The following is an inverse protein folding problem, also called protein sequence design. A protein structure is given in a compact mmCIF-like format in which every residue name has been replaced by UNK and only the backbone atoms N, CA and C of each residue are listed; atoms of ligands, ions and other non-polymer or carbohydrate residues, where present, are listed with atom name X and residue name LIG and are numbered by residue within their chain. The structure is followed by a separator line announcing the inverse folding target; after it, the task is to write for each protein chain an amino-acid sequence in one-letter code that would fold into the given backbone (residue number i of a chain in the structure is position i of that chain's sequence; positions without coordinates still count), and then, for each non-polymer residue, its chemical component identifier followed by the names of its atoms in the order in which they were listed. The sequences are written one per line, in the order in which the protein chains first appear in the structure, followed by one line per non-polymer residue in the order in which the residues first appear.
data_IF_590923179785
#
_entry.id   IF_590923179785
#
_cell.length_a   1.000
_cell.length_b   1.000
_cell.length_c   1.000
_cell.angle_alpha   90.00
_cell.angle_beta   90.00
_cell.angle_gamma   90.00
#
_symmetry.space_group_name_H-M   'P 1'
#
loop_
_entity.id
_entity.type
_entity.pdbx_description
1 polymer ?
#
# COMPACT_ATOMS: atom_id res chain seq x y z
N UNK A 1 21.66 18.60 -8.10
CA UNK A 1 22.05 17.37 -7.38
C UNK A 1 22.87 16.03 -8.42
N UNK A 2 23.48 15.41 -7.94
CA UNK A 2 24.13 14.57 -8.88
C UNK A 2 23.44 13.26 -9.11
N UNK A 3 23.65 13.05 -10.03
CA UNK A 3 22.89 12.04 -11.05
C UNK A 3 22.70 10.64 -10.15
N UNK A 4 23.85 10.48 -9.94
CA UNK A 4 24.37 9.40 -8.97
C UNK A 4 23.04 9.32 -7.35
N UNK A 5 23.05 10.64 -6.82
CA UNK A 5 22.42 10.38 -5.98
C UNK A 5 20.85 10.47 -5.94
N UNK A 6 20.60 10.95 -7.39
CA UNK A 6 19.08 10.73 -7.01
C UNK A 6 18.81 9.10 -7.71
N UNK A 7 19.80 8.18 -8.45
CA UNK A 7 19.64 6.71 -8.74
C UNK A 7 19.98 6.27 -7.03
N UNK A 8 20.78 6.56 -6.43
CA UNK A 8 21.15 6.21 -4.97
C UNK A 8 19.33 5.86 -4.45
N UNK A 9 19.00 7.02 -4.14
CA UNK A 9 17.38 7.59 -3.52
C UNK A 9 16.46 6.45 -4.15
N UNK A 10 16.21 6.75 -4.91
CA UNK A 10 15.13 5.89 -6.05
C UNK A 10 15.07 4.73 -6.07
N UNK A 11 16.75 4.08 -6.10
CA UNK A 11 16.58 2.48 -6.06
C UNK A 11 16.14 2.49 -4.34
N UNK A 12 16.62 2.95 -3.32
CA UNK A 12 16.36 2.41 -2.22
C UNK A 12 15.31 2.90 -1.93
N UNK A 13 14.81 3.70 -1.93
CA UNK A 13 13.25 4.30 -1.81
C UNK A 13 12.11 3.49 -2.64
N UNK A 14 12.80 3.05 -4.44
CA UNK A 14 11.14 1.70 -5.17
C UNK A 14 11.88 0.52 -4.40
N UNK A 15 12.98 -0.10 -3.82
CA UNK A 15 13.53 -1.49 -3.23
C UNK A 15 12.64 -1.62 -1.80
N UNK A 16 12.43 -0.19 -1.13
CA UNK A 16 11.42 -0.53 0.14
C UNK A 16 9.65 -0.60 -0.32
N UNK A 17 9.54 0.44 -0.89
CA UNK A 17 8.07 0.44 -1.07
C UNK A 17 7.76 -0.52 -2.27
N UNK A 18 8.36 -1.33 -3.07
CA UNK A 18 7.92 -2.38 -4.12
C UNK A 18 8.01 -3.52 -2.94
N UNK A 19 9.05 -3.42 -2.00
CA UNK A 19 9.06 -5.02 -1.27
C UNK A 19 7.81 -4.88 -0.10
N UNK A 20 7.67 -3.56 0.16
CA UNK A 20 6.38 -3.32 1.16
C UNK A 20 5.00 -3.64 0.13
N UNK A 21 4.99 -3.07 -1.51
CA UNK A 21 3.51 -3.16 -1.67
C UNK A 21 3.77 -4.96 -1.94
N UNK A 22 4.57 -5.61 -2.21
CA UNK A 22 4.82 -7.47 -3.04
C UNK A 22 4.37 -7.90 -1.56
N UNK A 23 4.90 -7.47 -0.93
CA UNK A 23 4.61 -8.60 0.45
C UNK A 23 3.77 -8.21 1.60
N UNK A 24 3.07 -6.86 1.46
CA UNK A 24 1.96 -6.76 2.71
C UNK A 24 0.97 -5.78 1.87
N UNK A 25 0.96 -5.38 0.55
CA UNK A 25 -0.24 -4.79 -0.02
C UNK A 25 0.24 -3.37 0.36
N UNK A 26 1.25 -2.74 0.37
CA UNK A 26 1.89 -1.37 1.46
C UNK A 26 1.36 -0.14 0.17
N UNK A 27 1.28 0.68 0.23
CA UNK A 27 1.42 1.93 -0.55
C UNK A 27 2.81 2.38 -0.79
N UNK A 28 3.07 2.87 -2.02
CA UNK A 28 4.17 3.15 -2.06
C UNK A 28 4.75 4.29 -1.59
N UNK A 29 3.54 5.49 -1.53
CA UNK A 29 3.47 6.77 -1.24
C UNK A 29 4.04 6.60 0.10
N UNK A 30 3.71 5.58 1.02
CA UNK A 30 4.71 5.72 2.62
C UNK A 30 6.13 5.43 2.55
N UNK A 31 6.64 4.80 1.20
CA UNK A 31 8.34 5.22 1.70
C UNK A 31 8.99 6.49 0.50
N UNK A 32 8.52 6.18 -0.70
CA UNK A 32 9.34 6.91 -1.38
C UNK A 32 8.74 8.57 -1.70
N UNK A 33 7.70 8.57 -1.38
CA UNK A 33 7.43 10.32 -0.57
C UNK A 33 8.43 10.98 0.41
N UNK A 34 8.39 10.26 1.64
CA UNK A 34 9.61 11.00 2.18
C UNK A 34 10.75 11.12 1.98
N UNK A 35 11.14 9.89 1.19
CA UNK A 35 12.62 9.90 0.95
C UNK A 35 12.60 10.84 -0.14
N UNK A 36 11.56 10.90 -1.23
CA UNK A 36 12.30 11.83 -1.95
C UNK A 36 11.92 13.60 -1.66
N UNK A 37 11.19 13.82 -0.47
CA UNK A 37 10.97 14.91 0.33
C UNK A 37 12.46 15.63 0.67
N UNK A 38 13.21 13.96 1.95
CA UNK A 38 14.41 14.16 2.33
C UNK A 38 15.29 14.01 2.28
N UNK A 39 15.51 13.62 0.66
CA UNK A 39 16.56 13.31 0.04
C UNK A 39 16.90 14.55 -0.94
N UNK A 40 16.16 14.36 -1.69
CA UNK A 40 16.18 15.32 -3.02
C UNK A 40 15.60 16.29 -2.87
N UNK A 41 14.85 16.89 -1.96
CA UNK A 41 14.37 18.10 -2.03
C UNK A 41 13.10 18.24 -2.82
N UNK A 42 12.62 17.08 -2.96
CA UNK A 42 11.04 17.23 -3.94
C UNK A 42 9.93 17.83 -3.56
N UNK A 43 9.30 18.72 -4.22
CA UNK A 43 7.66 19.13 -3.64
C UNK A 43 7.45 18.17 -3.48
N UNK A 44 6.15 18.45 -1.69
CA UNK A 44 6.18 17.35 -1.21
C UNK A 44 4.50 16.94 -2.15
N UNK A 45 4.04 17.53 -2.69
CA UNK A 45 2.78 17.43 -3.57
C UNK A 45 3.40 16.39 -4.71
N UNK A 46 4.33 16.98 -5.69
CA UNK A 46 5.06 16.00 -6.28
C UNK A 46 5.31 14.90 -6.56
N UNK A 47 6.11 14.31 -4.82
CA UNK A 47 6.70 13.61 -4.12
C UNK A 47 5.49 12.51 -4.09
N UNK A 48 4.25 13.07 -3.48
CA UNK A 48 3.43 12.12 -3.70
C UNK A 48 2.95 11.30 -4.84
N UNK A 49 2.73 12.36 -5.63
CA UNK A 49 2.33 11.77 -7.55
C UNK A 49 3.31 10.94 -7.77
N UNK A 50 4.82 11.42 -8.05
CA UNK A 50 5.07 10.39 -8.62
C UNK A 50 5.24 8.91 -7.87
N UNK A 51 4.97 8.94 -6.29
CA UNK A 51 4.54 7.86 -5.56
C UNK A 51 3.77 7.05 -5.93
N UNK A 52 2.39 7.15 -6.15
CA UNK A 52 1.20 7.39 -6.71
C UNK A 52 1.29 6.45 -7.63
N UNK A 53 1.85 6.87 -8.81
CA UNK A 53 2.41 6.87 -10.27
C UNK A 53 3.04 5.40 -10.35
N UNK A 54 4.70 5.13 -9.16
CA UNK A 54 5.29 4.19 -9.17
C UNK A 54 4.27 3.07 -8.76
N UNK A 55 3.43 3.39 -7.78
CA UNK A 55 2.29 2.24 -7.11
C UNK A 55 1.59 1.69 -8.33
N UNK A 56 1.11 2.28 -8.62
CA UNK A 56 -0.29 1.57 -9.90
C UNK A 56 0.62 0.20 -10.60
N UNK A 57 1.78 0.66 -11.09
CA UNK A 57 2.45 -0.66 -11.70
C UNK A 57 2.93 -1.43 -10.92
N UNK A 58 3.41 -1.28 -9.88
CA UNK A 58 3.77 -2.15 -8.49
C UNK A 58 2.58 -2.61 -8.11
N UNK A 59 2.05 -2.30 -8.21
CA UNK A 59 0.29 -3.12 -7.89
C UNK A 59 -0.34 -3.85 -8.47
N UNK A 60 -0.44 -3.63 -9.81
CA UNK A 60 -0.62 -3.81 -10.82
C UNK A 60 0.16 -5.14 -11.46
N UNK A 61 1.69 -5.22 -11.50
CA UNK A 61 1.88 -6.39 -11.14
C UNK A 61 2.00 -7.50 -10.29
N UNK A 62 1.99 -6.69 -9.41
CA UNK A 62 1.80 -7.57 -7.86
C UNK A 62 0.09 -8.48 -8.45
N UNK A 63 -0.58 -7.62 -8.31
CA UNK A 63 -2.06 -8.39 -8.09
C UNK A 63 -1.97 -9.02 -9.39
N UNK A 64 -1.57 -9.12 -10.79
CA UNK A 64 -1.03 -9.99 -11.80
C UNK A 64 -1.10 -11.52 -11.05
N UNK A 65 0.39 -11.17 -10.42
CA UNK A 65 1.09 -12.17 -9.72
C UNK A 65 0.55 -13.52 -8.80
N UNK A 66 -0.58 -12.86 -8.21
CA UNK A 66 -1.25 -13.05 -7.10
C UNK A 66 -2.62 -13.46 -7.66
N UNK A 67 -3.19 -13.26 -8.83
CA UNK A 67 -4.02 -13.44 -9.68
C UNK A 67 -3.62 -14.91 -10.24
N UNK A 68 -2.65 -14.84 -10.78
CA UNK A 68 -2.35 -16.15 -11.54
C UNK A 68 -1.85 -17.57 -10.22
N UNK A 69 -1.46 -16.87 -9.37
CA UNK A 69 -1.31 -18.00 -8.18
C UNK A 69 -2.91 -18.27 -7.41
N UNK A 70 -3.60 -17.63 -7.66
CA UNK A 70 -5.27 -18.16 -7.63
C UNK A 70 -5.20 -17.62 -6.07
N UNK A 71 -5.15 -16.58 -5.70
CA UNK A 71 -4.85 -15.46 -4.71
C UNK A 71 -5.20 -14.18 -4.44
N UNK A 72 -6.40 -13.79 -5.43
CA UNK A 72 -7.15 -12.90 -5.63
C UNK A 72 -8.50 -13.11 -5.33
N UNK A 73 -9.72 -12.31 -4.68
CA UNK A 73 -10.60 -12.27 -4.91
C UNK A 73 -11.04 -11.46 -5.31
N UNK A 74 -11.07 -11.45 -6.86
CA UNK A 74 -11.95 -10.31 -7.44
C UNK A 74 -13.09 -10.00 -7.20
N UNK A 75 -13.98 -10.39 -7.36
CA UNK A 75 -15.60 -10.25 -6.63
C UNK A 75 -15.80 -9.42 -5.64
N UNK A 76 -14.93 -9.90 -4.40
CA UNK A 76 -15.41 -9.16 -3.31
C UNK A 76 -14.35 -7.79 -2.76
N UNK A 77 -13.08 -8.07 -3.87
CA UNK A 77 -12.53 -6.77 -3.98
C UNK A 77 -13.19 -5.60 -4.68
N UNK A 78 -13.67 -6.35 -5.86
CA UNK A 78 -14.49 -5.05 -6.75
C UNK A 78 -15.94 -4.26 -5.98
N UNK A 79 -16.44 -4.97 -4.76
CA UNK A 79 -17.19 -4.16 -4.35
C UNK A 79 -16.25 -3.61 -3.08
N UNK A 80 -15.31 -4.10 -2.36
CA UNK A 80 -14.97 -3.23 -1.61
C UNK A 80 -14.31 -1.61 -1.96
N UNK A 81 -13.83 -2.24 -3.45
CA UNK A 81 -12.49 -1.12 -3.75
C UNK A 81 -13.99 0.32 -4.63
N UNK A 82 -15.31 -0.62 -4.91
CA UNK A 82 -15.85 0.76 -4.97
C UNK A 82 -16.64 1.45 -4.19
N UNK A 83 -16.53 0.09 -2.82
CA UNK A 83 -16.78 1.54 -1.43
C UNK A 83 -16.01 2.30 -0.87
N UNK A 84 -14.45 1.73 -1.31
CA UNK A 84 -13.12 2.46 -0.50
C UNK A 84 -13.25 3.82 -1.41
N UNK A 85 -13.07 3.85 -2.55
CA UNK A 85 -13.50 4.99 -3.36
C UNK A 85 -14.65 6.08 -2.83
N UNK A 86 -15.32 5.41 -3.20
CA UNK A 86 -16.82 6.44 -2.44
C UNK A 86 -16.65 7.24 -1.42
N UNK A 87 -15.60 6.16 -0.11
CA UNK A 87 -16.15 7.15 0.82
C UNK A 87 -14.68 7.63 1.07
N UNK A 88 -13.62 7.56 0.04
CA UNK A 88 -12.50 8.50 -0.02
C UNK A 88 -12.87 9.87 -0.34
N UNK A 89 -13.80 10.07 -0.98
CA UNK A 89 -14.04 11.55 -1.89
C UNK A 89 -14.74 11.85 -0.03
N UNK A 90 -15.81 10.94 0.09
CA UNK A 90 -16.20 12.16 1.37
C UNK A 90 -15.03 12.09 2.90
N UNK A 91 -14.44 10.91 3.01
CA UNK A 91 -13.44 11.37 4.38
C UNK A 91 -12.83 12.64 3.68
N UNK A 92 -12.22 12.59 2.34
CA UNK A 92 -11.45 13.82 1.40
C UNK A 92 -12.23 15.13 1.96
N UNK A 93 -13.70 15.32 1.47
CA UNK A 93 -14.14 16.60 2.35
C UNK A 93 -14.40 16.95 3.58
N UNK A 94 -14.36 15.68 4.24
CA UNK A 94 -15.05 15.57 5.93
C UNK A 94 -12.99 16.57 6.42
N UNK A 95 -12.37 16.04 5.87
CA UNK A 95 -10.85 16.23 6.57
C UNK A 95 -10.70 17.64 5.77
N UNK A 96 -11.23 18.41 4.77
CA UNK A 96 -10.85 19.92 4.25
C UNK A 96 -12.24 20.67 5.43
N UNK A 97 -12.55 20.17 6.08
CA UNK A 97 -13.27 21.07 7.38
C UNK A 97 -12.68 21.17 8.27
N UNK A 98 -11.42 20.05 8.95
CA UNK A 98 -10.42 20.53 10.09
C UNK A 98 -9.05 20.57 9.76
N UNK A 99 -8.47 21.00 10.66
CA UNK A 99 -7.08 21.83 10.82
C UNK A 99 -6.21 21.00 10.55
N UNK A 100 -5.10 20.92 9.72
CA UNK A 100 -4.11 19.74 8.68
C UNK A 100 -3.13 19.05 9.92
N UNK A 101 -2.99 19.56 11.16
CA UNK A 101 -1.63 19.65 12.03
C UNK A 101 -1.52 17.91 12.34
N UNK A 102 -2.05 17.03 12.38
CA UNK A 102 -1.86 15.79 12.88
C UNK A 102 -1.65 14.19 11.74
N UNK A 103 -1.58 14.57 10.44
CA UNK A 103 -1.90 13.48 9.77
C UNK A 103 -1.25 12.63 9.56
N UNK A 104 0.06 12.89 9.57
CA UNK A 104 0.86 11.84 8.58
C UNK A 104 1.76 10.69 9.64
N UNK A 105 1.32 11.03 10.90
CA UNK A 105 2.12 10.31 11.49
C UNK A 105 1.40 8.85 12.05
N UNK A 106 -0.29 8.39 11.93
CA UNK A 106 -0.84 7.82 12.10
C UNK A 106 -0.67 6.48 10.75
N UNK A 107 -0.54 6.73 9.72
CA UNK A 107 -0.32 6.01 9.05
C UNK A 107 1.57 4.58 9.20
N UNK A 108 2.53 5.62 9.40
CA UNK A 108 3.66 4.78 9.66
C UNK A 108 3.81 3.97 10.90
N UNK A 109 3.03 4.24 12.05
CA UNK A 109 2.80 3.81 13.02
C UNK A 109 2.05 2.69 12.95
N UNK A 110 0.66 2.74 12.57
CA UNK A 110 -0.10 1.29 11.78
C UNK A 110 1.01 0.42 10.92
N UNK A 111 1.62 0.88 9.91
CA UNK A 111 2.89 0.15 9.16
C UNK A 111 3.47 -0.64 10.21
N UNK A 112 4.58 -0.28 11.57
CA UNK A 112 5.19 -0.26 12.32
C UNK A 112 4.42 -1.72 13.05
N UNK A 113 3.28 -1.37 13.56
CA UNK A 113 2.30 -2.20 14.45
C UNK A 113 1.78 -3.26 13.92
N UNK A 114 1.49 -3.38 12.67
CA UNK A 114 1.13 -4.42 11.77
C UNK A 114 2.00 -5.17 11.29
N UNK A 115 3.53 -5.04 11.38
CA UNK A 115 4.68 -5.84 11.09
C UNK A 115 4.57 -6.76 12.35
N UNK A 116 4.91 -5.85 13.85
CA UNK A 116 5.31 -6.80 15.17
C UNK A 116 4.07 -7.49 15.12
N UNK A 117 3.24 -7.26 14.69
CA UNK A 117 1.16 -8.06 14.50
C UNK A 117 1.86 -9.51 13.61
N UNK A 118 2.35 -9.07 13.30
CA UNK A 118 2.25 -10.82 12.28
C UNK A 118 3.71 -11.27 12.28
N UNK A 119 4.92 -10.66 13.24
CA UNK A 119 5.51 -11.49 13.88
C UNK A 119 5.16 -12.24 14.86
N UNK A 120 4.47 -11.54 15.78
CA UNK A 120 4.11 -12.18 17.17
C UNK A 120 3.04 -12.56 17.26
N UNK A 121 1.99 -13.02 15.89
CA UNK A 121 0.78 -13.37 15.76
C UNK A 121 0.22 -13.46 14.37
N UNK A 122 1.44 -14.35 13.39
CA UNK A 122 1.24 -14.98 12.56
C UNK A 122 -0.46 -15.30 12.13
N UNK A 123 -0.50 -14.69 10.83
CA UNK A 123 -2.28 -14.99 10.36
C UNK A 123 -2.63 -16.55 9.76
N UNK A 124 -2.58 -17.59 10.05
CA UNK A 124 -2.78 -18.96 10.04
C UNK A 124 -3.99 -19.71 9.30
N UNK A 125 -4.79 -18.69 8.52
CA UNK A 125 -6.21 -18.93 8.32
C UNK A 125 -5.36 -19.62 6.66
N UNK A 126 -6.72 -20.58 6.72
CA UNK A 126 -6.34 -21.23 5.27
C UNK A 126 -7.30 -20.86 4.24
N UNK A 127 -7.16 -21.63 2.72
CA UNK A 127 -8.36 -21.41 2.04
C UNK A 127 -9.52 -21.96 2.42
N UNK A 128 -9.53 -23.23 3.13
CA UNK A 128 -10.09 -23.86 3.00
C UNK A 128 -11.46 -22.94 4.34
N UNK A 129 -10.59 -22.43 5.35
CA UNK A 129 -11.64 -21.95 6.22
C UNK A 129 -11.97 -20.74 5.58
N UNK A 130 -11.37 -19.41 5.13
CA UNK A 130 -11.64 -18.49 4.35
C UNK A 130 -12.82 -19.13 3.58
N UNK A 131 -13.18 -20.15 2.74
CA UNK A 131 -14.32 -20.74 1.71
C UNK A 131 -15.55 -20.60 2.58
N UNK A 132 -15.51 -21.32 4.47
CA UNK A 132 -16.45 -21.09 4.96
C UNK A 132 -17.43 -19.95 4.92
N UNK A 133 -17.29 -18.84 4.96
CA UNK A 133 -17.29 -18.19 5.15
C UNK A 133 -18.49 -17.77 3.99
N UNK A 134 -19.78 -17.50 4.21
CA UNK A 134 -21.06 -17.46 3.44
C UNK A 134 -20.89 -15.81 2.19
N UNK A 135 -21.14 -16.14 1.58
CA UNK A 135 -20.82 -14.97 0.13
C UNK A 135 -21.43 -13.89 0.33
N UNK A 136 -22.97 -14.29 0.79
CA UNK A 136 -23.48 -12.49 1.12
C UNK A 136 -22.86 -12.03 2.65
N UNK A 137 -22.22 -12.35 3.51
CA UNK A 137 -21.83 -12.25 4.58
C UNK A 137 -20.70 -11.04 4.56
N UNK A 138 -19.71 -12.25 3.23
CA UNK A 138 -18.40 -11.81 3.13
C UNK A 138 -18.23 -9.99 1.55
N UNK A 139 -19.78 -10.06 0.96
CA UNK A 139 -20.27 -8.98 -0.07
C UNK A 139 -20.72 -7.91 0.97
N UNK A 140 -21.24 -7.93 2.19
CA UNK A 140 -21.84 -7.08 3.21
C UNK A 140 -20.52 -6.77 3.98
N UNK A 141 -19.46 -7.52 4.30
CA UNK A 141 -18.28 -7.00 5.12
C UNK A 141 -17.18 -6.76 4.32
N UNK A 142 -17.09 -6.75 2.91
CA UNK A 142 -16.50 -5.96 1.90
C UNK A 142 -16.80 -4.54 1.97
N UNK A 143 -18.15 -4.38 1.80
CA UNK A 143 -18.91 -2.82 1.98
C UNK A 143 -18.63 -1.90 2.78
N UNK A 144 -18.36 -2.69 4.06
CA UNK A 144 -19.03 -2.15 5.33
C UNK A 144 -17.50 -1.73 5.63
N UNK A 145 -16.29 -2.63 5.76
CA UNK A 145 -14.98 -2.26 5.30
C UNK A 145 -14.12 -1.10 4.80
N UNK A 146 -14.70 -1.32 3.36
CA UNK A 146 -14.46 -0.49 2.52
C UNK A 146 -14.96 0.77 2.71
N UNK A 147 -15.99 1.08 3.20
CA UNK A 147 -16.82 2.21 3.89
C UNK A 147 -15.36 3.05 4.99
N UNK A 148 -15.16 2.04 5.70
CA UNK A 148 -14.44 2.54 6.91
C UNK A 148 -13.02 3.01 6.51
N UNK A 149 -12.16 2.21 5.55
CA UNK A 149 -11.04 2.52 5.13
C UNK A 149 -11.15 3.32 4.07
N UNK A 150 -11.85 3.63 3.29
CA UNK A 150 -12.32 5.00 2.66
C UNK A 150 -12.16 5.66 3.49
N UNK A 151 -13.55 6.04 4.54
CA UNK A 151 -13.12 6.90 5.17
C UNK A 151 -12.14 7.66 5.93
N UNK A 152 -11.62 6.88 6.51
CA UNK A 152 -10.24 7.14 7.63
C UNK A 152 -9.03 7.42 5.90
N UNK A 153 -8.84 6.38 4.78
CA UNK A 153 -7.79 7.10 4.26
C UNK A 153 -8.08 8.20 3.60
N UNK A 154 -8.98 9.12 3.45
CA UNK A 154 -9.84 10.14 2.78
C UNK A 154 -9.07 10.94 3.65
N UNK A 155 -9.75 10.74 5.23
CA UNK A 155 -9.32 11.57 6.42
C UNK A 155 -8.02 12.18 6.63
N UNK A 156 -7.07 10.83 6.29
CA UNK A 156 -5.79 11.07 7.06
C UNK A 156 -4.76 11.12 6.14
N UNK A 157 -5.25 10.92 4.21
CA UNK A 157 -4.54 11.41 3.33
C UNK A 157 -3.61 9.74 2.70
N UNK A 158 -3.21 8.93 3.79
CA UNK A 158 -2.08 7.53 3.76
C UNK A 158 -2.88 6.63 4.44
N UNK A 159 -2.16 5.34 4.03
CA UNK A 159 -2.03 4.34 4.66
C UNK A 159 -3.19 3.24 4.40
N UNK A 160 -3.89 3.30 3.12
CA UNK A 160 -4.88 2.92 2.57
C UNK A 160 -4.65 1.34 2.17
N UNK A 161 -3.46 0.83 2.07
CA UNK A 161 -2.92 -0.51 1.48
C UNK A 161 -3.21 -1.17 2.65
N UNK A 162 -2.57 -0.55 4.01
CA UNK A 162 -2.08 -1.29 5.42
C UNK A 162 -3.34 -1.23 6.31
N UNK A 163 -4.12 -0.91 6.15
CA UNK A 163 -5.61 -0.92 6.92
C UNK A 163 -6.32 -1.97 5.79
N UNK A 164 -6.28 -2.18 4.58
CA UNK A 164 -6.91 -3.29 3.84
C UNK A 164 -6.21 -4.51 4.30
N UNK A 165 -4.60 -4.25 4.08
CA UNK A 165 -4.60 -5.75 4.78
C UNK A 165 -4.77 -6.22 5.99
N UNK A 166 -4.95 -5.20 7.10
CA UNK A 166 -5.51 -5.46 8.38
C UNK A 166 -6.80 -5.60 8.76
N UNK A 167 -7.75 -5.06 7.73
CA UNK A 167 -8.96 -5.38 7.83
C UNK A 167 -9.10 -6.94 7.29
N UNK A 168 -8.53 -7.00 6.05
CA UNK A 168 -8.91 -8.17 5.08
C UNK A 168 -8.51 -10.09 6.31
N UNK A 169 -7.44 -9.65 6.93
CA UNK A 169 -6.70 -10.59 7.45
C UNK A 169 -7.24 -10.43 8.85
N UNK A 170 -7.88 -9.81 9.65
CA UNK A 170 -8.26 -9.78 10.96
C UNK A 170 -9.91 -10.11 11.10
N UNK A 171 -10.12 -9.02 10.17
CA UNK A 171 -11.84 -8.89 10.45
C UNK A 171 -12.71 -9.87 9.53
N UNK A 172 -12.20 -9.83 8.46
CA UNK A 172 -12.97 -10.70 7.15
C UNK A 172 -12.00 -12.24 7.42
N UNK A 173 -11.17 -12.25 7.98
CA UNK A 173 -10.71 -13.84 7.89
C UNK A 173 -9.68 -14.28 6.88
N UNK A 174 -9.52 -13.60 6.14
CA UNK A 174 -8.50 -14.09 4.64
C UNK A 174 -7.55 -14.16 5.02
N UNK A 175 -7.13 -15.66 4.18
CA UNK A 175 -5.54 -16.06 4.10
C UNK A 175 -4.96 -14.58 3.85
N UNK A 176 -3.42 -14.96 3.92
CA UNK A 176 -2.07 -13.67 3.87
C UNK A 176 -2.29 -13.70 2.63
N UNK A 177 -1.95 -14.69 2.10
CA UNK A 177 -1.85 -14.43 0.46
C UNK A 177 -2.86 -13.59 -0.74
N UNK A 178 -4.04 -14.35 0.29
CA UNK A 178 -5.47 -13.62 -0.76
C UNK A 178 -5.52 -12.26 -0.35
N UNK A 179 -5.14 -12.08 0.97
CA UNK A 179 -5.81 -10.69 1.77
C UNK A 179 -4.80 -9.55 1.12
N UNK A 180 -3.50 -10.20 0.43
CA UNK A 180 -2.57 -8.90 -0.04
C UNK A 180 -2.48 -9.23 -1.80
N UNK A 181 -3.06 -10.07 -2.52
CA UNK A 181 -3.90 -10.24 -3.76
C UNK A 181 -4.76 -8.80 -3.89
N UNK A 182 -5.56 -9.22 -2.88
CA UNK A 182 -6.37 -8.71 -2.82
C UNK A 182 -6.80 -6.66 -2.61
N UNK A 183 -5.86 -6.56 -1.74
CA UNK A 183 -5.34 -5.54 -1.50
C UNK A 183 -4.60 -4.89 -2.64
N UNK A 184 -3.61 -5.46 -3.35
CA UNK A 184 -2.57 -4.71 -4.44
C UNK A 184 -3.73 -4.27 -5.68
N UNK A 185 -4.44 -5.31 -5.47
CA UNK A 185 -5.76 -5.43 -6.94
C UNK A 185 -6.56 -4.10 -6.77
N UNK A 186 -6.99 -3.59 -5.56
CA UNK A 186 -7.72 -2.17 -4.91
C UNK A 186 -7.21 -1.53 -5.33
N UNK A 187 -5.59 -1.30 -4.45
CA UNK A 187 -4.57 -0.09 -4.75
C UNK A 187 -4.35 0.33 -6.13
N UNK A 188 -4.26 -0.69 -7.13
CA UNK A 188 -3.79 -0.25 -8.47
C UNK A 188 -5.08 0.58 -8.90
N UNK A 189 -6.11 0.82 -9.04
CA UNK A 189 -7.23 1.63 -9.13
C UNK A 189 -6.92 3.04 -8.18
N UNK A 190 -7.16 2.84 -6.96
CA UNK A 190 -6.65 3.89 -5.85
C UNK A 190 -5.75 4.85 -6.41
N UNK A 191 -4.28 4.26 -6.80
CA UNK A 191 -3.49 4.83 -6.61
C UNK A 191 -3.29 5.70 -8.23
N UNK A 192 -4.12 5.20 -9.17
CA UNK A 192 -4.33 5.55 -10.13
C UNK A 192 -5.20 6.91 -10.51
N UNK A 193 -6.53 6.64 -9.49
CA UNK A 193 -6.93 7.81 -9.54
C UNK A 193 -6.09 8.97 -8.77
N UNK A 194 -5.21 8.66 -8.08
CA UNK A 194 -4.76 9.56 -6.98
C UNK A 194 -3.33 10.35 -7.99
N UNK A 195 -2.45 9.39 -8.53
CA UNK A 195 -1.76 10.08 -9.32
C UNK A 195 -2.20 10.60 -10.62
N UNK A 196 -3.45 10.33 -11.09
CA UNK A 196 -4.03 11.78 -11.93
C UNK A 196 -4.52 12.29 -11.74
N UNK A 197 -5.25 12.17 -10.65
CA UNK A 197 -5.12 13.78 -10.07
C UNK A 197 -4.15 14.76 -9.32
N UNK A 198 -3.04 14.18 -8.77
CA UNK A 198 -1.90 14.70 -8.98
C UNK A 198 -1.05 15.62 -9.96
N UNK A 199 -1.16 14.69 -10.93
CA UNK A 199 -0.54 15.27 -12.16
C UNK A 199 -1.25 16.21 -12.65
N UNK A 200 -2.88 15.80 -12.58
CA UNK A 200 -3.63 17.33 -13.55
C UNK A 200 -3.70 18.34 -12.57
N UNK A 201 -3.22 18.32 -11.89
CA UNK A 201 -3.16 19.71 -10.66
C UNK A 201 -1.70 20.51 -10.58
N UNK A 202 -0.95 19.89 -10.00
CA UNK A 202 0.96 19.96 -9.90
C UNK A 202 1.45 19.96 -11.02
N UNK A 203 0.76 19.31 -12.20
CA UNK A 203 1.76 19.42 -13.69
C UNK A 203 2.43 18.05 -13.72
N UNK A 204 3.47 17.59 -14.58
CA UNK A 204 4.47 16.46 -14.62
C UNK A 204 5.88 16.98 -13.52
N UNK A 205 6.20 15.55 -13.27
CA UNK A 205 7.38 15.59 -12.39
C UNK A 205 8.70 15.91 -13.56
N UNK A 206 9.27 15.70 -12.48
CA UNK A 206 11.48 15.29 -12.83
C UNK A 206 11.10 13.95 -14.00
N UNK A 207 11.19 13.64 -15.38
CA UNK A 207 10.70 12.79 -16.19
C UNK A 207 12.07 11.37 -15.40
N UNK A 208 13.14 11.68 -15.19
CA UNK A 208 14.41 11.07 -14.62
C UNK A 208 14.01 10.38 -13.39
N UNK A 209 13.96 11.68 -12.09
CA UNK A 209 13.44 10.71 -11.10
C UNK A 209 12.07 9.54 -11.01
N UNK A 210 11.19 10.48 -11.75
CA UNK A 210 9.65 9.47 -12.15
C UNK A 210 10.19 7.94 -12.67
N UNK A 211 11.00 7.86 -13.93
CA UNK A 211 11.11 6.78 -14.48
C UNK A 211 11.96 5.92 -13.90
N UNK A 212 13.01 6.42 -12.94
CA UNK A 212 13.51 5.37 -11.77
C UNK A 212 12.85 4.75 -10.70
N UNK A 213 11.81 5.76 -10.03
CA UNK A 213 11.24 5.38 -9.27
C UNK A 213 9.89 4.03 -9.67
N UNK A 214 9.36 4.30 -10.44
CA UNK A 214 8.81 3.77 -11.03
C UNK A 214 8.91 2.03 -11.53
N UNK A 215 10.58 2.30 -12.20
CA UNK A 215 11.54 1.36 -12.79
C UNK A 215 11.34 0.13 -11.10
N UNK A 216 12.51 0.95 -10.13
CA UNK A 216 12.76 -0.14 -9.50
C UNK A 216 11.71 -0.26 -8.18
N UNK A 217 10.62 0.31 -8.42
CA UNK A 217 9.30 -0.07 -7.38
C UNK A 217 8.54 -1.18 -8.00
N UNK A 218 8.29 -0.92 -9.61
CA UNK A 218 7.92 -1.92 -10.38
C UNK A 218 8.55 -3.25 -10.03
N UNK A 219 10.24 -3.54 -10.21
CA UNK A 219 10.83 -4.75 -10.14
C UNK A 219 11.16 -5.36 -8.77
N UNK A 220 11.06 -4.24 -7.52
CA UNK A 220 10.81 -5.17 -6.45
C UNK A 220 9.51 -5.58 -6.09
N UNK A 221 8.21 -4.76 -6.37
CA UNK A 221 7.36 -5.45 -6.25
C UNK A 221 6.88 -6.77 -6.88
N UNK A 222 7.47 -6.63 -7.88
CA UNK A 222 7.05 -8.23 -8.99
C UNK A 222 8.31 -9.24 -8.01
N UNK A 223 9.71 -9.33 -7.46
CA UNK A 223 10.27 -10.25 -6.88
C UNK A 223 9.65 -10.72 -5.62
N UNK A 224 9.20 -9.61 -4.87
CA UNK A 224 8.50 -9.52 -3.59
C UNK A 224 7.02 -10.61 -4.11
N UNK A 225 6.34 -10.23 -5.04
CA UNK A 225 5.07 -10.86 -5.33
C UNK A 225 5.23 -12.47 -5.59
N UNK A 226 6.33 -12.44 -6.50
CA UNK A 226 6.70 -14.04 -6.49
C UNK A 226 6.44 -14.65 -5.26
N UNK A 227 8.07 -14.11 -4.84
CA UNK A 227 8.97 -14.84 -3.55
C UNK A 227 7.70 -15.04 -2.57
N UNK A 228 6.65 -14.00 -2.18
CA UNK A 228 5.51 -14.37 -1.66
C UNK A 228 4.35 -15.41 -1.87
N UNK A 229 4.08 -15.40 -3.36
CA UNK A 229 3.45 -16.55 -3.47
C UNK A 229 3.88 -18.11 -3.34
N UNK A 230 5.71 -18.03 -3.23
CA UNK A 230 5.91 -19.78 -3.04
C UNK A 230 6.16 -20.05 -2.17
N UNK A 231 6.08 -18.92 -0.79
CA UNK A 231 6.47 -18.61 0.45
C UNK A 231 5.49 -19.72 1.22
N UNK A 232 5.87 -20.50 2.31
CA UNK A 232 5.16 -20.92 3.14
C UNK A 232 4.54 -19.82 4.05
N UNK A 233 3.21 -20.20 4.24
CA UNK A 233 2.35 -18.93 5.44
C UNK A 233 3.30 -18.51 6.65
N UNK A 234 3.79 -19.43 7.41
CA UNK A 234 4.89 -19.15 8.04
C UNK A 234 5.98 -18.14 7.94
N UNK A 235 6.56 -18.69 6.66
CA UNK A 235 7.71 -17.80 6.17
C UNK A 235 7.30 -16.26 5.33
N UNK A 236 5.98 -16.61 5.09
CA UNK A 236 5.71 -15.23 4.64
C UNK A 236 4.65 -14.51 5.37
N UNK A 237 4.51 -14.68 6.73
CA UNK A 237 4.03 -14.11 8.08
C UNK A 237 5.58 -13.01 8.32
N UNK A 238 6.13 -14.06 8.72
CA UNK A 238 7.92 -13.74 9.22
C UNK A 238 8.60 -12.78 7.96
N UNK A 239 8.28 -12.75 6.95
CA UNK A 239 9.17 -11.94 5.94
C UNK A 239 8.33 -10.49 5.69
N UNK A 240 6.83 -10.70 5.38
CA UNK A 240 5.79 -9.88 5.57
C UNK A 240 5.95 -8.87 7.27
N UNK A 241 6.38 -9.39 7.85
CA UNK A 241 6.46 -8.28 9.55
C UNK A 241 8.05 -7.75 9.17
N UNK A 242 8.85 -8.74 8.94
CA UNK A 242 10.41 -8.09 9.12
C UNK A 242 10.55 -6.48 8.07
N UNK A 243 9.55 -6.98 6.87
CA UNK A 243 9.43 -5.56 6.06
C UNK A 243 8.93 -4.54 6.55
N UNK A 244 7.57 -4.72 7.16
CA UNK A 244 6.92 -3.98 7.26
C UNK A 244 7.45 -2.93 9.03
N UNK A 245 8.25 -3.87 9.62
CA UNK A 245 9.12 -3.27 10.89
C UNK A 245 10.14 -2.17 10.74
N UNK A 246 11.23 -2.90 9.86
CA UNK A 246 11.94 -2.17 9.15
C UNK A 246 11.49 -1.00 8.25
N UNK A 247 10.73 -0.98 7.26
CA UNK A 247 9.35 0.31 6.46
C UNK A 247 9.46 0.88 7.83
N UNK A 248 9.05 0.67 8.29
CA UNK A 248 8.01 1.59 9.89
C UNK A 248 9.00 2.31 10.37
N UNK A 249 10.50 1.58 10.83
CA UNK A 249 11.37 1.85 11.71
C UNK A 249 12.01 3.17 10.57
N UNK A 250 12.65 2.55 9.60
CA UNK A 250 13.03 3.74 8.31
C UNK A 250 11.88 4.86 8.00
N UNK A 251 10.72 4.76 7.58
CA UNK A 251 10.04 5.96 7.73
C UNK A 251 9.91 7.09 8.47
N UNK A 252 9.84 6.54 10.30
CA UNK A 252 9.40 7.09 11.34
C UNK A 252 11.05 8.13 11.15
N UNK A 253 12.30 7.49 10.85
CA UNK A 253 13.34 8.39 10.72
C UNK A 253 13.34 9.34 10.07
N UNK A 254 13.10 9.23 8.98
CA UNK A 254 12.84 9.89 8.01
C UNK A 254 12.21 11.01 8.59
N UNK A 255 10.85 10.96 8.56
CA UNK A 255 9.93 12.22 9.16
C UNK A 255 10.67 12.55 10.17
N UNK A 256 11.85 11.99 11.58
CA UNK A 256 12.02 13.19 11.78
C UNK A 256 13.50 13.77 11.59
N UNK A 257 13.95 13.22 10.47
CA UNK A 257 14.98 14.40 9.37
C UNK A 257 14.73 15.40 9.20
N UNK A 258 13.12 15.28 8.33
CA UNK A 258 12.56 16.20 7.82
C UNK A 258 11.91 17.46 8.24
#
# INVERSE_FOLDING_TARGET
MSILTTVLVTFFAGMGAGLGTGFAGMSAAAVISPMLITFLGVEPYMAVGIALSSDVLASAVSAYTYHKNKNLDIKNGLIMMASVLLFTVIGSYAASLVPSATMGGFSVFMTFLLGVKFILRPVMTTKETMAQVDAKKRAVQSLVCGAMIGMICGFIGAGGGMMMLLTLTSVMGYELKTAVGTSVFIMTFTALTGAVSHFAIGGLPDTLTWALCVVFTLLWARIAAVFANRAQPKTLNRATGVVLVVLGIAVMGFQLLA
#
